data_IF_970544095567
#
_entry.id   IF_970544095567
#
_cell.length_a   1.000
_cell.length_b   1.000
_cell.length_c   1.000
_cell.angle_alpha   90.00
_cell.angle_beta   90.00
_cell.angle_gamma   90.00
#
_symmetry.space_group_name_H-M   'P 1'
#
loop_
_entity.id
_entity.type
_entity.pdbx_description
1 polymer ?
#
# COMPACT_ATOMS: atom_id res chain seq x y z
N UNK A 1 29.05 7.13 -18.14
CA UNK A 1 27.42 6.21 -18.47
C UNK A 1 26.03 6.72 -19.18
N UNK A 2 26.28 6.29 -20.78
CA UNK A 2 25.30 7.25 -21.31
C UNK A 2 24.01 6.65 -20.44
N UNK A 3 23.14 7.36 -20.30
CA UNK A 3 21.51 7.38 -19.81
C UNK A 3 20.65 7.17 -21.15
N UNK A 4 20.60 6.04 -21.46
CA UNK A 4 19.89 5.79 -22.51
C UNK A 4 18.10 6.27 -22.44
N UNK A 5 17.67 7.74 -22.72
CA UNK A 5 16.49 8.15 -23.00
C UNK A 5 15.48 7.15 -23.39
N UNK A 6 15.61 6.49 -23.55
CA UNK A 6 14.82 5.72 -24.76
C UNK A 6 13.06 5.68 -24.10
N UNK A 7 12.89 5.65 -23.16
CA UNK A 7 11.59 5.72 -22.50
C UNK A 7 11.33 7.36 -21.88
N UNK A 8 11.75 7.79 -22.58
CA UNK A 8 11.85 9.49 -21.68
C UNK A 8 10.13 9.88 -22.09
N UNK A 9 9.53 9.51 -22.76
CA UNK A 9 8.08 9.73 -23.12
C UNK A 9 6.77 8.75 -22.62
N UNK A 10 7.65 7.90 -21.68
CA UNK A 10 6.70 7.19 -20.86
C UNK A 10 6.30 7.57 -19.19
N UNK A 11 5.60 7.82 -19.00
CA UNK A 11 4.49 8.51 -17.99
C UNK A 11 3.94 7.13 -16.95
N UNK A 12 3.63 5.70 -17.38
CA UNK A 12 2.81 4.70 -16.90
C UNK A 12 3.56 3.51 -17.09
N UNK A 13 4.01 2.61 -16.37
CA UNK A 13 4.41 1.06 -16.55
C UNK A 13 3.44 0.08 -15.39
N UNK A 14 3.18 -0.93 -16.41
CA UNK A 14 2.46 -1.52 -15.56
C UNK A 14 3.21 -3.26 -16.07
N UNK A 15 3.49 -3.66 -14.99
CA UNK A 15 4.19 -5.24 -15.16
C UNK A 15 3.50 -6.36 -14.68
N UNK A 16 2.41 -7.06 -15.49
CA UNK A 16 2.27 -8.23 -15.06
C UNK A 16 2.93 -9.59 -15.06
N UNK A 17 2.84 -10.28 -14.32
CA UNK A 17 3.56 -11.51 -14.33
C UNK A 17 4.64 -11.67 -14.73
N UNK A 18 5.91 -10.54 -14.50
CA UNK A 18 6.90 -10.23 -15.18
C UNK A 18 8.12 -10.66 -14.60
N UNK A 19 8.92 -12.08 -15.04
CA UNK A 19 10.50 -12.12 -14.61
C UNK A 19 11.03 -11.39 -14.55
N UNK A 20 11.75 -10.41 -13.81
CA UNK A 20 12.95 -9.39 -13.53
C UNK A 20 13.68 -9.35 -13.54
N UNK A 21 14.34 -10.93 -13.46
CA UNK A 21 15.54 -11.62 -13.51
C UNK A 21 16.39 -11.20 -11.98
N UNK A 22 16.18 -10.30 -11.81
CA UNK A 22 17.17 -8.97 -10.39
C UNK A 22 16.57 -7.90 -9.77
N UNK A 23 16.86 -7.32 -9.28
CA UNK A 23 16.38 -5.82 -8.78
C UNK A 23 17.37 -4.79 -9.48
N UNK A 24 18.76 -5.47 -9.85
CA UNK A 24 19.46 -4.78 -11.34
C UNK A 24 18.45 -4.36 -12.14
N UNK A 25 17.69 -5.35 -13.10
CA UNK A 25 17.36 -5.43 -14.16
C UNK A 25 15.81 -4.00 -13.63
N UNK A 26 15.38 -4.33 -12.43
CA UNK A 26 14.08 -3.07 -12.34
C UNK A 26 15.02 -1.64 -12.30
N UNK A 27 16.26 -1.47 -11.94
CA UNK A 27 16.94 -0.06 -11.64
C UNK A 27 17.24 0.24 -12.88
N UNK A 28 18.04 -0.70 -14.11
CA UNK A 28 17.96 -0.42 -15.09
C UNK A 28 16.89 0.31 -16.02
N UNK A 29 15.84 -0.67 -15.66
CA UNK A 29 14.38 -0.28 -16.61
C UNK A 29 13.95 1.06 -16.19
N UNK A 30 14.14 1.22 -14.75
CA UNK A 30 13.75 2.74 -14.18
C UNK A 30 14.25 3.84 -14.80
N UNK A 31 15.92 3.76 -14.41
CA UNK A 31 16.61 4.75 -15.30
C UNK A 31 16.40 5.22 -16.40
N UNK A 32 15.68 4.29 -16.95
CA UNK A 32 15.74 5.08 -18.73
C UNK A 32 14.22 5.69 -18.97
N UNK A 33 13.66 5.14 -17.95
CA UNK A 33 12.19 6.33 -17.61
C UNK A 33 11.72 7.74 -16.85
N UNK A 34 12.20 8.72 -17.11
CA UNK A 34 12.54 9.93 -16.77
C UNK A 34 11.51 10.66 -16.25
N UNK A 35 10.37 10.05 -16.64
CA UNK A 35 8.73 10.95 -16.84
C UNK A 35 7.72 9.97 -16.24
N UNK A 36 7.99 8.75 -15.34
CA UNK A 36 7.05 7.67 -14.76
C UNK A 36 6.70 8.25 -13.94
N UNK A 37 5.17 8.47 -14.03
CA UNK A 37 4.23 9.01 -12.85
C UNK A 37 3.79 7.50 -12.18
N UNK A 38 3.65 6.91 -12.96
CA UNK A 38 2.75 5.27 -12.34
C UNK A 38 3.69 3.91 -12.56
N UNK A 39 4.03 3.11 -11.86
CA UNK A 39 4.47 1.81 -11.83
C UNK A 39 3.76 1.40 -10.84
N UNK A 40 3.30 -0.13 -11.72
CA UNK A 40 3.03 -1.53 -11.68
C UNK A 40 3.76 -2.29 -11.38
N UNK A 41 3.68 -3.57 -10.11
CA UNK A 41 4.10 -4.78 -10.53
C UNK A 41 2.91 -5.60 -9.64
N UNK A 42 3.07 -6.36 -10.45
CA UNK A 42 1.80 -7.34 -10.18
C UNK A 42 2.19 -8.68 -10.91
N UNK A 43 2.44 -9.69 -9.46
CA UNK A 43 2.97 -11.04 -9.45
C UNK A 43 4.14 -11.06 -10.19
N UNK A 44 4.74 -10.18 -10.29
CA UNK A 44 5.90 -10.37 -10.90
C UNK A 44 7.34 -11.24 -9.88
N UNK A 45 8.44 -12.03 -10.65
CA UNK A 45 9.21 -12.96 -10.24
C UNK A 45 10.26 -12.60 -10.19
N UNK A 46 11.52 -13.12 -9.31
CA UNK A 46 12.52 -13.19 -9.02
C UNK A 46 13.04 -11.34 -8.21
N UNK A 47 12.39 -11.06 -7.52
CA UNK A 47 12.31 -9.78 -7.03
C UNK A 47 12.35 -9.88 -5.49
N UNK A 48 13.51 -9.92 -4.64
CA UNK A 48 13.60 -9.90 -3.50
C UNK A 48 13.45 -8.43 -2.36
N UNK A 49 13.86 -7.76 -2.98
CA UNK A 49 13.92 -6.09 -2.40
C UNK A 49 13.54 -5.34 -3.71
N UNK A 50 12.74 -4.67 -3.51
CA UNK A 50 12.13 -2.93 -4.22
C UNK A 50 13.19 -1.66 -3.63
N UNK A 51 13.63 -1.20 -4.59
CA UNK A 51 14.36 0.10 -4.29
C UNK A 51 13.95 1.06 -5.08
N UNK A 52 12.95 2.52 -4.73
CA UNK A 52 12.98 3.20 -5.34
C UNK A 52 13.34 4.38 -4.56
N UNK A 53 14.11 5.31 -5.10
CA UNK A 53 15.41 6.07 -4.43
C UNK A 53 15.85 7.04 -5.76
N UNK A 54 15.77 8.05 -5.12
CA UNK A 54 16.05 9.61 -6.40
C UNK A 54 17.50 9.23 -6.38
N UNK A 55 17.89 10.01 -7.55
CA UNK A 55 17.41 10.72 -8.59
C UNK A 55 16.88 9.56 -9.63
N UNK A 56 16.36 8.58 -8.96
CA UNK A 56 15.39 7.59 -10.25
C UNK A 56 14.12 8.12 -9.95
N UNK A 57 13.05 7.97 -10.69
CA UNK A 57 11.86 8.06 -10.61
C UNK A 57 11.11 9.22 -9.81
N UNK A 58 11.77 10.57 -10.67
CA UNK A 58 11.47 11.66 -9.30
C UNK A 58 10.08 12.39 -10.21
N UNK A 59 9.44 11.71 -10.61
CA UNK A 59 8.05 11.97 -11.26
C UNK A 59 6.85 10.91 -10.40
N UNK A 60 7.82 10.12 -10.20
CA UNK A 60 6.78 8.53 -9.51
C UNK A 60 6.01 9.34 -8.42
N UNK A 61 4.45 9.55 -8.83
CA UNK A 61 3.16 9.73 -7.79
C UNK A 61 2.77 8.48 -7.18
N UNK A 62 2.74 7.37 -7.94
CA UNK A 62 1.85 6.12 -7.49
C UNK A 62 2.70 4.96 -7.87
N UNK A 63 2.82 4.04 -7.18
CA UNK A 63 3.16 2.66 -6.80
C UNK A 63 2.38 1.96 -6.27
N UNK A 64 2.25 0.96 -7.12
CA UNK A 64 1.26 -0.45 -7.17
C UNK A 64 2.53 -1.49 -6.70
N UNK A 65 2.30 -2.30 -5.83
CA UNK A 65 3.21 -3.98 -5.50
C UNK A 65 2.04 -4.79 -4.58
N UNK A 66 1.55 -5.65 -6.23
CA UNK A 66 0.59 -6.73 -5.71
C UNK A 66 0.91 -8.23 -5.83
N UNK A 67 1.28 -8.91 -5.17
CA UNK A 67 1.45 -10.39 -5.07
C UNK A 67 2.45 -10.53 -5.60
N UNK A 68 3.87 -10.17 -5.32
CA UNK A 68 4.82 -10.74 -5.98
C UNK A 68 5.69 -11.10 -4.40
N UNK A 69 5.16 -12.73 -4.85
CA UNK A 69 5.74 -13.42 -3.37
C UNK A 69 7.02 -13.53 -3.05
N UNK A 70 7.74 -13.22 -3.59
CA UNK A 70 9.07 -13.01 -3.61
C UNK A 70 9.67 -12.02 -2.30
N UNK A 71 8.88 -10.67 -2.23
CA UNK A 71 9.13 -9.88 -1.85
C UNK A 71 9.21 -9.93 -0.52
N UNK A 72 10.37 -9.20 0.01
CA UNK A 72 10.97 -9.17 1.76
C UNK A 72 10.75 -7.81 1.94
N UNK A 73 11.55 -6.94 0.92
CA UNK A 73 11.86 -5.70 1.53
C UNK A 73 10.79 -4.55 0.53
N UNK A 74 10.40 -3.20 1.06
CA UNK A 74 10.08 -2.43 0.13
C UNK A 74 10.72 -1.64 0.53
N UNK A 75 11.96 -0.50 0.14
CA UNK A 75 12.45 0.76 0.68
C UNK A 75 12.52 1.65 -0.36
N UNK A 76 11.55 3.00 0.14
CA UNK A 76 11.11 4.23 -0.96
C UNK A 76 11.89 5.54 0.00
N UNK A 77 12.65 5.54 -0.79
CA UNK A 77 13.53 7.40 -0.55
C UNK A 77 13.30 8.12 -2.08
N UNK A 78 12.02 8.24 -1.91
CA UNK A 78 11.33 9.12 -3.06
C UNK A 78 10.62 10.85 -2.38
N UNK A 79 11.16 11.76 -3.25
CA UNK A 79 10.22 12.68 -2.97
C UNK A 79 9.25 13.30 -3.91
N UNK A 80 8.83 12.46 -4.54
CA UNK A 80 7.59 12.56 -5.61
C UNK A 80 6.28 11.26 -5.03
N UNK A 81 6.67 10.53 -4.67
CA UNK A 81 5.80 9.61 -4.55
C UNK A 81 4.81 9.99 -3.82
N UNK A 82 3.18 9.74 -3.60
CA UNK A 82 2.19 10.14 -3.36
C UNK A 82 1.40 9.00 -2.77
N UNK A 83 1.02 7.97 -3.61
CA UNK A 83 0.28 7.13 -3.13
C UNK A 83 1.11 5.50 -3.35
N UNK A 84 0.82 4.40 -2.44
CA UNK A 84 0.92 3.38 -2.43
C UNK A 84 0.25 2.62 -2.38
N UNK A 85 -0.16 1.82 -3.21
CA UNK A 85 -0.62 0.44 -3.28
C UNK A 85 0.19 -0.76 -2.83
N UNK A 86 -0.29 -1.51 -2.15
CA UNK A 86 0.26 -2.99 -1.51
C UNK A 86 -0.80 -4.19 -1.12
N UNK A 87 -0.28 -5.18 -1.98
CA UNK A 87 -1.01 -6.10 -1.63
C UNK A 87 0.03 -7.34 -1.33
N UNK A 88 0.13 -8.20 -0.40
CA UNK A 88 0.94 -9.17 -0.29
C UNK A 88 1.23 -9.75 1.12
N UNK A 89 2.46 -10.57 1.22
CA UNK A 89 2.54 -10.88 2.28
C UNK A 89 3.50 -10.05 3.12
N UNK A 90 3.67 -10.53 4.58
CA UNK A 90 4.51 -9.29 5.71
C UNK A 90 6.23 -9.43 4.94
N UNK A 91 6.25 -7.71 4.65
CA UNK A 91 7.85 -7.61 4.16
C UNK A 91 8.43 -6.30 5.28
N UNK A 92 9.77 -5.97 5.24
CA UNK A 92 10.17 -4.81 5.82
C UNK A 92 9.92 -3.34 4.62
N UNK A 93 9.79 -2.00 5.81
CA UNK A 93 9.18 -1.27 5.06
C UNK A 93 10.21 0.06 5.60
N UNK A 94 10.62 0.68 4.96
CA UNK A 94 11.84 1.33 4.80
C UNK A 94 11.66 2.66 4.33
N UNK A 95 10.91 4.00 4.92
CA UNK A 95 10.36 4.86 4.04
C UNK A 95 10.98 6.25 4.27
N UNK A 96 11.56 6.51 3.45
CA UNK A 96 12.18 8.08 3.66
C UNK A 96 11.23 8.73 2.36
N UNK A 97 9.92 8.97 2.29
CA UNK A 97 9.39 9.97 1.37
C UNK A 97 7.73 10.46 2.37
N UNK A 98 8.56 11.54 1.98
CA UNK A 98 7.64 12.69 2.83
C UNK A 98 5.93 13.24 2.02
N UNK A 99 5.94 13.24 0.44
CA UNK A 99 4.91 13.42 -0.18
C UNK A 99 3.81 12.42 0.44
N UNK A 100 4.36 10.90 0.57
CA UNK A 100 3.73 9.39 0.56
C UNK A 100 2.41 9.63 1.70
N UNK A 101 1.54 10.00 1.24
CA UNK A 101 0.16 10.39 2.39
C UNK A 101 -0.79 9.48 1.77
N UNK A 102 -0.89 8.56 1.22
CA UNK A 102 -1.83 7.73 0.79
C UNK A 102 -1.57 6.35 0.23
N UNK A 103 -2.30 5.41 1.31
CA UNK A 103 -1.74 4.22 1.46
C UNK A 103 -3.35 3.06 1.53
N UNK A 104 -2.84 2.08 0.55
CA UNK A 104 -4.11 1.12 -0.01
C UNK A 104 -3.57 -0.17 0.34
N UNK A 105 -4.54 -0.95 1.06
CA UNK A 105 -4.27 -2.61 0.79
C UNK A 105 -5.16 -3.12 1.36
N UNK A 106 -5.42 -3.95 1.02
CA UNK A 106 -6.46 -5.38 1.19
C UNK A 106 -6.40 -5.76 2.56
N UNK A 107 -6.98 -6.57 3.21
CA UNK A 107 -6.93 -6.82 4.53
C UNK A 107 -8.02 -8.44 3.89
N UNK A 108 -7.05 -9.28 4.04
CA UNK A 108 -7.80 -10.75 3.92
C UNK A 108 -7.57 -11.71 5.10
N UNK A 109 -8.93 -12.21 5.65
CA UNK A 109 -9.34 -13.25 6.76
C UNK A 109 -8.88 -14.54 6.42
N UNK A 110 -8.40 -14.90 5.21
CA UNK A 110 -7.89 -16.47 5.38
C UNK A 110 -7.30 -16.65 6.20
N UNK A 111 -7.69 -18.49 6.76
CA UNK A 111 -7.29 -18.28 7.92
C UNK A 111 -5.61 -18.42 8.48
N UNK A 112 -4.96 -18.14 7.64
CA UNK A 112 -3.01 -17.59 7.49
C UNK A 112 -3.02 -15.95 8.04
N UNK A 113 -4.38 -15.22 8.12
CA UNK A 113 -4.28 -13.68 8.38
C UNK A 113 -4.25 -13.29 9.52
N UNK A 114 -5.27 -14.09 10.32
CA UNK A 114 -5.59 -14.30 11.95
C UNK A 114 -4.40 -13.65 12.78
N UNK A 115 -3.31 -13.55 12.34
CA UNK A 115 -2.33 -13.48 13.31
C UNK A 115 -1.73 -12.26 13.21
N UNK A 116 -1.82 -11.64 12.36
CA UNK A 116 -0.40 -10.40 11.59
C UNK A 116 -1.79 -9.57 10.99
N UNK A 117 -2.32 -8.33 11.68
CA UNK A 117 -2.92 -6.73 10.95
C UNK A 117 -1.60 -6.27 10.20
N UNK A 118 -0.96 -6.94 9.16
CA UNK A 118 -0.10 -6.36 8.66
C UNK A 118 -0.45 -5.75 7.64
N UNK A 119 -0.23 -4.65 6.92
CA UNK A 119 0.67 -3.51 6.93
C UNK A 119 0.19 -2.85 8.73
N UNK A 120 -1.07 -2.71 8.52
CA UNK A 120 -1.93 -1.72 9.54
C UNK A 120 -0.93 -1.19 10.56
N UNK A 121 -0.62 -2.42 11.18
CA UNK A 121 -0.06 -2.15 12.51
C UNK A 121 1.71 -1.44 12.59
N UNK A 122 2.04 -1.23 11.39
CA UNK A 122 3.30 -0.48 11.09
C UNK A 122 3.04 1.04 10.35
N UNK A 123 2.20 0.94 9.93
CA UNK A 123 1.37 2.50 9.22
C UNK A 123 2.08 3.68 10.10
N UNK A 124 1.48 3.57 11.12
CA UNK A 124 1.76 4.66 12.14
C UNK A 124 3.64 4.70 12.56
N UNK A 125 4.42 3.95 12.49
CA UNK A 125 5.70 3.78 12.90
C UNK A 125 5.90 4.26 11.29
N UNK A 126 5.88 3.48 10.84
CA UNK A 126 7.02 3.86 9.32
C UNK A 126 5.92 5.08 8.17
N UNK A 127 4.91 5.57 8.31
CA UNK A 127 4.18 6.31 7.56
C UNK A 127 3.45 6.96 8.18
N UNK A 128 3.96 7.89 9.48
CA UNK A 128 3.45 8.98 10.16
C UNK A 128 2.59 9.87 9.64
N UNK A 129 2.95 10.51 8.53
CA UNK A 129 2.71 11.21 7.59
C UNK A 129 0.97 11.24 7.04
N UNK A 130 0.69 10.12 7.30
CA UNK A 130 -0.47 9.14 6.42
C UNK A 130 -1.80 10.11 6.47
N UNK A 131 -2.03 10.54 5.57
CA UNK A 131 -3.25 11.86 5.40
C UNK A 131 -4.71 10.71 4.92
N UNK A 132 -4.44 9.59 4.12
CA UNK A 132 -5.43 8.58 3.85
C UNK A 132 -5.52 7.24 3.60
N UNK A 133 -5.94 6.52 4.15
CA UNK A 133 -5.77 4.98 4.78
C UNK A 133 -6.94 4.54 3.49
N UNK A 134 -7.02 3.34 3.06
CA UNK A 134 -7.79 2.93 1.95
C UNK A 134 -7.64 1.13 2.08
N UNK A 135 -8.79 0.81 2.72
CA UNK A 135 -8.58 -0.71 3.11
C UNK A 135 -9.63 -1.43 3.00
N UNK A 136 -9.40 -2.27 2.06
CA UNK A 136 -9.83 -3.53 1.27
C UNK A 136 -10.38 -4.54 1.75
N UNK A 137 -11.57 -4.52 2.54
CA UNK A 137 -11.82 -5.65 3.72
C UNK A 137 -12.71 -6.59 3.22
N UNK A 138 -12.32 -7.93 3.04
CA UNK A 138 -13.50 -8.82 2.90
C UNK A 138 -13.85 -9.82 4.02
N UNK A 139 -13.25 -9.25 5.00
CA UNK A 139 -14.07 -9.77 6.05
C UNK A 139 -14.44 -9.25 7.34
N UNK A 140 -14.70 -9.52 8.48
CA UNK A 140 -15.22 -9.61 9.38
C UNK A 140 -14.61 -8.05 10.15
N UNK A 141 -14.71 -6.76 10.05
CA UNK A 141 -13.88 -5.54 10.46
C UNK A 141 -13.56 -5.63 11.74
N UNK A 142 -15.28 -6.01 12.58
CA UNK A 142 -15.12 -5.75 13.60
C UNK A 142 -14.15 -6.58 14.73
N UNK A 143 -13.57 -7.51 14.64
CA UNK A 143 -12.69 -7.80 15.11
C UNK A 143 -10.80 -7.71 15.36
N UNK A 144 -11.18 -7.79 13.69
CA UNK A 144 -9.41 -7.16 13.29
C UNK A 144 -9.55 -5.69 14.03
N UNK A 145 -10.43 -5.10 14.05
CA UNK A 145 -10.41 -2.99 14.41
C UNK A 145 -10.75 -3.21 16.22
N UNK A 146 -11.33 -3.92 16.52
CA UNK A 146 -11.49 -4.30 18.10
C UNK A 146 -10.27 -4.48 18.92
N UNK A 147 -9.49 -5.51 18.29
CA UNK A 147 -8.56 -6.12 19.35
C UNK A 147 -6.80 -5.30 19.19
N UNK A 148 -7.01 -4.48 18.21
CA UNK A 148 -5.30 -4.59 17.71
C UNK A 148 -5.14 -2.84 17.54
N UNK A 149 -6.32 -2.51 17.21
CA UNK A 149 -5.97 -1.12 16.69
C UNK A 149 -6.36 0.25 17.77
N UNK A 150 -7.01 0.04 18.95
CA UNK A 150 -7.25 0.77 20.12
C UNK A 150 -5.77 1.26 20.39
N UNK A 151 -4.42 0.39 20.33
CA UNK A 151 -3.00 0.61 20.69
C UNK A 151 -2.24 1.55 19.70
N UNK A 152 -2.97 1.65 18.08
CA UNK A 152 -2.74 2.87 17.62
C UNK A 152 -2.96 3.97 17.66
N UNK A 153 -2.09 4.66 17.17
CA UNK A 153 -2.43 6.41 16.96
C UNK A 153 -2.19 6.63 15.26
N UNK A 154 -3.22 6.91 15.38
CA UNK A 154 -2.91 8.22 13.17
C UNK A 154 -2.71 9.34 13.89
N UNK A 155 -1.71 9.94 13.96
CA UNK A 155 -2.28 11.57 14.35
C UNK A 155 -2.51 12.48 13.06
N UNK A 156 -2.14 12.47 11.78
CA UNK A 156 -2.47 13.14 10.72
C UNK A 156 -3.87 12.35 9.88
N UNK A 157 -4.06 11.32 9.80
CA UNK A 157 -5.03 10.96 9.34
C UNK A 157 -6.35 11.25 9.18
N UNK A 158 -6.67 11.59 8.06
CA UNK A 158 -8.04 12.67 7.67
C UNK A 158 -9.07 12.07 6.84
N UNK A 159 -8.39 11.25 6.09
CA UNK A 159 -9.68 9.76 5.61
C UNK A 159 -9.77 8.95 5.49
N UNK A 160 -10.65 8.05 6.35
CA UNK A 160 -10.39 6.32 6.17
C UNK A 160 -11.54 5.97 5.33
N UNK A 161 -10.76 5.08 4.35
CA UNK A 161 -12.31 4.85 3.68
C UNK A 161 -11.68 3.21 3.40
N UNK A 162 -13.08 2.04 4.01
CA UNK A 162 -13.36 0.94 3.65
C UNK A 162 -13.99 0.41 2.78
N UNK A 163 -13.52 -0.55 1.83
CA UNK A 163 -14.20 -0.80 1.09
C UNK A 163 -14.44 -2.56 0.58
N UNK A 164 -15.62 -2.62 -0.19
CA UNK A 164 -15.64 -4.01 0.20
C UNK A 164 -15.93 -5.12 1.42
N UNK A 165 -16.69 -4.29 2.58
CA UNK A 165 -16.83 -4.90 3.60
C UNK A 165 -18.21 -6.58 3.68
N UNK A 166 -17.61 -7.36 3.96
CA UNK A 166 -18.59 -8.71 3.51
C UNK A 166 -19.49 -8.67 4.79
N UNK A 167 -20.84 -8.84 4.15
CA UNK A 167 -22.24 -8.74 5.05
C UNK A 167 -22.51 -10.18 5.48
N UNK A 168 -22.10 -9.80 6.69
CA UNK A 168 -22.48 -11.03 7.82
C UNK A 168 -22.52 -9.41 9.19
N UNK A 169 -23.83 -9.44 9.45
CA UNK A 169 -24.49 -8.43 10.48
C UNK A 169 -23.16 -7.50 11.56
N UNK A 170 -22.52 -6.42 10.56
CA UNK A 170 -21.28 -6.03 11.16
C UNK A 170 -21.57 -4.97 12.56
N UNK A 171 -21.31 -5.66 13.73
CA UNK A 171 -21.43 -4.32 14.98
C UNK A 171 -20.54 -3.03 14.30
N UNK A 172 -21.06 -2.03 14.36
CA UNK A 172 -20.04 -0.74 14.01
C UNK A 172 -19.63 -0.28 15.41
N UNK A 173 -19.49 -0.48 16.16
CA UNK A 173 -19.18 -0.42 17.49
C UNK A 173 -17.10 -0.51 17.46
N UNK A 174 -16.56 -0.91 15.88
CA UNK A 174 -15.76 -0.67 15.71
C UNK A 174 -15.50 0.62 15.01
N UNK A 175 -16.13 1.57 14.97
CA UNK A 175 -15.97 2.59 14.05
C UNK A 175 -16.15 3.73 15.30
N UNK A 176 -16.28 3.54 16.72
CA UNK A 176 -16.14 4.10 18.16
C UNK A 176 -14.66 4.00 18.16
N UNK A 177 -13.98 2.77 17.96
CA UNK A 177 -12.83 2.64 18.71
C UNK A 177 -11.92 3.53 17.49
N UNK A 178 -12.24 3.50 16.10
CA UNK A 178 -11.57 4.37 15.08
C UNK A 178 -11.59 5.63 15.04
N UNK A 179 -12.74 6.31 15.76
CA UNK A 179 -12.68 7.94 15.92
C UNK A 179 -11.73 8.30 17.22
N UNK A 180 -11.77 7.32 18.45
CA UNK A 180 -10.17 7.79 19.54
C UNK A 180 -9.30 7.21 19.23
N UNK A 181 -8.81 6.60 17.63
CA UNK A 181 -7.53 6.50 17.19
C UNK A 181 -7.00 7.71 16.11
N UNK A 182 -8.21 8.60 15.46
CA UNK A 182 -7.48 9.21 14.40
C UNK A 182 -8.37 10.49 15.03
N UNK A 183 -7.85 11.27 15.57
CA UNK A 183 -8.29 12.25 16.06
C UNK A 183 -8.44 13.37 15.31
N UNK A 184 -8.06 13.21 14.44
CA UNK A 184 -8.10 14.51 13.26
C UNK A 184 -8.80 14.07 11.79
N UNK A 185 -9.40 12.60 11.80
CA UNK A 185 -10.30 12.01 10.52
C UNK A 185 -11.41 13.60 10.57
N UNK A 186 -11.55 13.75 9.17
CA UNK A 186 -12.36 14.30 8.61
C UNK A 186 -13.65 13.73 7.99
N UNK A 187 -13.29 12.50 7.10
CA UNK A 187 -13.81 11.14 5.94
C UNK A 187 -13.81 10.62 6.57
N UNK A 188 -14.66 9.87 6.71
CA UNK A 188 -15.20 8.48 6.99
C UNK A 188 -16.06 7.60 5.64
N UNK A 189 -15.67 6.69 4.94
CA UNK A 189 -16.06 6.15 4.04
C UNK A 189 -16.37 4.79 4.23
N UNK A 190 -17.57 4.19 4.26
CA UNK A 190 -17.99 2.76 4.17
C UNK A 190 -18.37 2.02 3.34
N UNK A 191 -18.03 1.29 2.15
CA UNK A 191 -18.66 0.79 1.14
C UNK A 191 -18.88 -0.86 1.40
N UNK A 192 -20.09 -0.64 2.13
CA UNK A 192 -20.46 -2.81 2.32
C UNK A 192 -20.78 -2.91 0.79
N UNK A 193 -20.54 -4.04 0.53
CA UNK A 193 -20.68 -5.07 -0.44
C UNK A 193 -21.79 -6.05 -0.44
N UNK A 194 -22.62 -5.55 -0.83
CA UNK A 194 -23.92 -6.97 -0.68
C UNK A 194 -23.98 -8.12 -1.37
N UNK A 195 -23.80 -8.94 -0.44
CA UNK A 195 -23.36 -10.10 -1.05
C UNK A 195 -24.48 -11.31 -1.68
N UNK A 196 -24.94 -11.25 -2.31
CA UNK A 196 -26.56 -11.86 -3.16
C UNK A 196 -26.04 -13.83 -2.88
N UNK A 197 -26.55 -13.81 -1.97
CA UNK A 197 -25.74 -15.64 -2.00
C UNK A 197 -26.94 -16.10 -3.38
N UNK A 198 -26.14 -16.67 -4.36
CA UNK A 198 -26.41 -16.92 -5.19
C UNK A 198 -26.74 -18.87 -5.16
#
# INVERSE_FOLDING_TARGET
MSYNNGFSTLTTMDLFRVDLKSEVHLRFLLSSCSNLEWLGLCECYNLENITIENPFCQKLKYLNVSLCQQLKKLVLHNTSLETLEYKGREIELVFDAPRLTTFYSPVSDTSACHKKLWPILKLPTVLPQMETLILECSCFMGEVMKNKLPALTFPWLRHLEVIKVATFRQDLGWVAIILKTCPVLRRLELHVSLSVIS
#
